data_IF_443533986996
#
_entry.id   IF_443533986996
#
_cell.length_a   1.000
_cell.length_b   1.000
_cell.length_c   1.000
_cell.angle_alpha   90.00
_cell.angle_beta   90.00
_cell.angle_gamma   90.00
#
_symmetry.space_group_name_H-M   'P 1'
#
loop_
_entity.id
_entity.type
_entity.pdbx_description
1 polymer ?
#
# COMPACT_ATOMS: atom_id res chain seq x y z
N UNK A 1 1.01 -9.52 8.23
CA UNK A 1 1.02 -7.91 7.87
C UNK A 1 -0.17 -8.08 7.45
N UNK A 2 -1.23 -6.37 7.47
CA UNK A 2 -2.34 -6.49 7.26
C UNK A 2 -2.29 -4.90 6.22
N UNK A 3 -2.72 -4.69 5.22
CA UNK A 3 -2.79 -3.66 4.79
C UNK A 3 -4.48 -3.36 4.86
N UNK A 4 -4.85 -2.24 4.91
CA UNK A 4 -6.27 -1.57 4.53
C UNK A 4 -6.03 -0.05 3.71
N UNK A 5 -6.33 -0.47 2.87
CA UNK A 5 -6.45 0.99 1.70
C UNK A 5 -8.04 1.40 1.84
N UNK A 6 -7.69 2.94 2.14
CA UNK A 6 -8.94 3.87 2.03
C UNK A 6 -9.17 4.71 0.96
N UNK A 7 -10.24 5.64 0.62
CA UNK A 7 -10.13 6.22 -0.52
C UNK A 7 -8.67 7.26 -0.45
N UNK A 8 -8.70 7.60 0.67
CA UNK A 8 -7.58 8.98 0.68
C UNK A 8 -5.81 8.46 1.62
N UNK A 9 -6.04 7.33 1.90
CA UNK A 9 -4.76 6.58 2.31
C UNK A 9 -4.77 5.58 2.68
N UNK A 10 -3.76 4.88 3.02
CA UNK A 10 -3.40 3.13 3.16
C UNK A 10 -2.79 3.05 4.62
N UNK A 11 -3.21 1.84 5.67
CA UNK A 11 -2.83 1.67 7.12
C UNK A 11 -2.37 0.53 6.56
N UNK A 12 -1.25 0.31 6.81
CA UNK A 12 -0.20 -0.67 6.94
C UNK A 12 -0.07 -1.33 8.50
N UNK A 13 -0.26 -2.52 8.99
CA UNK A 13 -0.33 -2.86 10.34
C UNK A 13 0.59 -4.20 10.32
N UNK A 14 1.34 -3.90 11.02
CA UNK A 14 2.94 -5.20 11.34
C UNK A 14 3.96 -5.01 12.20
N UNK A 15 4.51 -6.06 12.00
CA UNK A 15 6.29 -5.88 12.30
C UNK A 15 6.74 -4.73 11.79
N UNK A 16 7.47 -4.18 11.96
CA UNK A 16 8.28 -3.01 11.95
C UNK A 16 9.25 -3.10 10.54
N UNK A 17 9.76 -4.10 10.63
CA UNK A 17 10.63 -4.62 9.07
C UNK A 17 9.74 -5.21 7.75
N UNK A 18 8.55 -5.67 8.43
CA UNK A 18 7.75 -6.44 7.00
C UNK A 18 6.92 -4.86 6.47
N UNK A 19 6.33 -4.15 7.25
CA UNK A 19 6.01 -2.58 6.70
C UNK A 19 7.24 -2.23 5.32
N UNK A 20 8.17 -1.98 6.38
CA UNK A 20 9.20 -1.70 5.45
C UNK A 20 9.54 -2.34 4.40
N UNK A 21 9.73 -3.25 4.53
CA UNK A 21 9.93 -4.58 3.27
C UNK A 21 8.63 -4.26 2.17
N UNK A 22 7.63 -4.23 2.47
CA UNK A 22 6.69 -4.06 1.59
C UNK A 22 6.65 -2.78 1.06
N UNK A 23 6.50 -1.87 1.43
CA UNK A 23 6.98 -0.31 1.26
C UNK A 23 7.94 -0.45 0.12
N UNK A 24 9.19 -1.04 0.44
CA UNK A 24 9.73 -1.33 -0.67
C UNK A 24 9.32 -1.72 -2.00
N UNK A 25 8.23 -3.30 -1.49
CA UNK A 25 8.02 -3.82 -2.96
C UNK A 25 7.00 -2.72 -3.48
N UNK A 26 6.02 -2.16 -2.90
CA UNK A 26 5.44 -1.34 -3.38
C UNK A 26 5.94 0.11 -4.41
N UNK A 27 6.68 0.25 -3.49
CA UNK A 27 7.48 1.67 -4.40
C UNK A 27 8.08 1.23 -5.74
N UNK A 28 8.46 -0.44 -6.23
CA UNK A 28 8.69 -0.90 -7.46
C UNK A 28 7.70 -0.58 -8.88
N UNK A 29 6.21 -0.81 -7.71
CA UNK A 29 5.04 -0.90 -8.76
C UNK A 29 4.34 0.32 -8.93
N UNK A 30 4.58 1.24 -7.79
CA UNK A 30 3.60 2.87 -7.80
C UNK A 30 4.61 3.77 -7.11
N UNK A 31 4.72 4.91 -7.95
CA UNK A 31 5.36 6.36 -7.10
C UNK A 31 4.68 7.01 -6.55
N UNK A 32 3.54 7.23 -6.95
CA UNK A 32 2.02 7.54 -6.23
C UNK A 32 1.38 6.73 -5.16
N UNK A 33 1.65 7.11 -3.66
CA UNK A 33 0.05 6.45 -3.00
C UNK A 33 -1.00 6.67 -3.99
N UNK A 34 -1.08 8.06 -4.54
CA UNK A 34 -2.71 7.89 -5.00
C UNK A 34 -2.68 6.72 -5.92
N UNK A 35 -1.75 6.40 -7.04
CA UNK A 35 -1.50 5.50 -7.92
C UNK A 35 -1.95 4.03 -7.48
N UNK A 36 -1.31 4.16 -6.26
CA UNK A 36 -1.53 2.12 -5.29
C UNK A 36 -3.43 2.25 -4.71
N UNK A 37 -3.63 3.89 -4.66
CA UNK A 37 -5.16 3.56 -4.19
C UNK A 37 -6.31 3.45 -5.04
N UNK A 38 -5.97 3.86 -6.39
CA UNK A 38 -6.42 3.63 -7.44
C UNK A 38 -6.29 2.41 -8.15
N UNK A 39 -5.19 1.87 -8.37
CA UNK A 39 -5.10 0.51 -8.50
C UNK A 39 -5.79 -0.73 -7.48
N UNK A 40 -5.93 -0.71 -6.29
CA UNK A 40 -6.57 -1.17 -5.39
C UNK A 40 -8.02 -1.41 -5.38
N UNK A 41 -8.88 0.13 -5.94
CA UNK A 41 -9.94 0.09 -6.03
C UNK A 41 -10.51 -0.22 -7.77
N UNK A 42 -9.55 -0.94 -7.88
CA UNK A 42 -10.32 -0.84 -9.44
C UNK A 42 -10.36 -2.18 -9.72
N UNK A 43 -10.83 -3.34 -8.74
CA UNK A 43 -10.84 -4.78 -8.45
C UNK A 43 -12.44 -5.29 -8.31
N UNK A 44 -13.31 -3.75 -8.30
CA UNK A 44 -14.82 -4.34 -8.13
C UNK A 44 -15.11 -3.57 -9.46
#
# INVERSE_FOLDING_TARGET
>A
MKIYVHSKGITLSGKAWEIREQLKQYGKDFFYVMEWIKSANRSL
#
